data_IF_278401355141
#
_entry.id   IF_278401355141
#
_cell.length_a   1.000
_cell.length_b   1.000
_cell.length_c   1.000
_cell.angle_alpha   90.00
_cell.angle_beta   90.00
_cell.angle_gamma   90.00
#
_symmetry.space_group_name_H-M   'P 1'
#
loop_
_entity.id
_entity.type
_entity.pdbx_description
1 polymer ?
#
# COMPACT_ATOMS: atom_id res chain seq x y z
N UNK A 1 -0.18 0.97 4.27
CA UNK A 1 1.64 0.00 4.00
C UNK A 1 1.90 1.20 2.87
N UNK A 2 3.33 1.74 3.45
CA UNK A 2 3.88 2.54 2.11
C UNK A 2 5.10 1.90 1.77
N UNK A 3 5.07 2.12 0.11
CA UNK A 3 5.83 1.10 -0.59
C UNK A 3 6.70 2.10 -1.59
N UNK A 4 7.57 1.72 -1.66
CA UNK A 4 8.44 2.92 -2.94
C UNK A 4 8.22 3.78 -2.88
N UNK A 5 8.47 4.33 -1.24
CA UNK A 5 8.36 5.87 -0.89
C UNK A 5 9.84 6.34 -0.65
N UNK A 6 9.93 7.42 -0.31
CA UNK A 6 11.22 8.64 -0.10
C UNK A 6 11.21 8.50 1.71
N UNK A 7 12.15 7.95 2.47
CA UNK A 7 11.72 8.23 3.80
C UNK A 7 12.00 10.13 4.62
N UNK A 8 11.72 10.73 5.17
CA UNK A 8 11.31 11.75 5.39
C UNK A 8 12.12 12.25 7.20
N UNK A 9 12.34 12.91 7.38
CA UNK A 9 12.65 13.09 8.46
C UNK A 9 11.78 13.18 9.57
N UNK A 10 11.94 12.77 11.09
CA UNK A 10 11.04 12.50 12.05
C UNK A 10 10.20 11.10 11.75
N UNK A 11 10.50 10.24 11.25
CA UNK A 11 9.93 9.19 10.52
C UNK A 11 8.56 8.68 9.51
N UNK A 12 8.43 9.79 9.16
CA UNK A 12 7.23 10.04 8.07
C UNK A 12 7.95 9.65 6.78
N UNK A 13 6.93 9.25 5.46
CA UNK A 13 7.45 8.77 4.15
C UNK A 13 6.86 9.45 3.11
N UNK A 14 6.87 9.71 2.07
CA UNK A 14 6.43 10.50 0.99
C UNK A 14 6.65 9.01 -0.55
N UNK A 15 5.07 8.78 -0.52
CA UNK A 15 4.90 7.74 -1.52
C UNK A 15 3.84 6.85 -1.55
N UNK A 16 3.43 5.53 -2.30
CA UNK A 16 2.56 5.04 -2.61
C UNK A 16 2.13 4.56 -1.14
N UNK A 17 0.46 4.43 -1.21
CA UNK A 17 0.79 3.93 0.24
C UNK A 17 -0.74 3.08 -0.09
N UNK A 18 -0.58 1.53 -0.26
CA UNK A 18 -1.27 0.63 0.04
C UNK A 18 -2.21 0.42 1.30
N UNK A 19 -3.36 1.35 1.38
CA UNK A 19 -4.49 1.93 1.77
C UNK A 19 -4.81 0.57 3.49
N UNK A 20 -5.14 0.76 4.62
CA UNK A 20 -5.52 -0.20 5.50
C UNK A 20 -6.33 0.66 6.56
N UNK A 21 -7.73 0.76 6.97
CA UNK A 21 -8.30 1.02 7.72
C UNK A 21 -10.08 0.80 7.39
N UNK A 22 -11.00 1.58 8.03
CA UNK A 22 -12.17 1.62 7.80
C UNK A 22 -12.29 2.59 6.86
N UNK A 23 -12.87 2.28 5.76
CA UNK A 23 -13.35 2.93 4.28
C UNK A 23 -12.25 3.31 3.19
N UNK A 24 -10.79 2.71 3.68
CA UNK A 24 -9.62 2.61 2.80
C UNK A 24 -8.68 1.37 2.64
N UNK A 25 -9.55 0.44 2.95
CA UNK A 25 -9.20 -1.32 2.52
C UNK A 25 -9.31 -1.39 1.07
N UNK A 26 -8.12 -1.71 0.29
CA UNK A 26 -7.96 -1.42 -1.09
C UNK A 26 -7.85 -0.70 -1.99
N UNK A 27 -7.65 0.64 -1.46
CA UNK A 27 -7.40 1.60 -2.17
C UNK A 27 -5.79 2.06 -2.05
N UNK A 28 -5.61 3.02 -3.07
CA UNK A 28 -4.15 3.22 -3.39
C UNK A 28 -4.17 4.43 -2.97
N UNK A 29 -3.25 5.48 -2.53
CA UNK A 29 -2.71 6.92 -2.37
C UNK A 29 -1.80 7.24 -2.27
N UNK A 30 -1.23 8.26 -2.76
CA UNK A 30 0.13 8.91 -2.57
C UNK A 30 0.30 9.84 -1.60
N UNK A 31 1.03 9.80 -0.90
CA UNK A 31 1.22 10.49 0.69
C UNK A 31 1.97 11.36 0.18
N UNK A 32 1.66 12.90 1.02
CA UNK A 32 2.75 14.17 0.20
C UNK A 32 2.71 13.92 -1.41
N UNK A 33 2.09 13.42 -1.96
CA UNK A 33 1.85 13.33 -3.49
C UNK A 33 0.55 13.65 -3.91
N UNK A 34 0.21 12.78 -5.21
CA UNK A 34 -0.76 13.00 -5.95
C UNK A 34 -2.25 12.96 -5.11
N UNK A 35 -1.93 12.19 -4.18
CA UNK A 35 -3.05 11.90 -3.31
C UNK A 35 -3.88 10.47 -3.61
N UNK A 36 -5.12 10.58 -3.43
CA UNK A 36 -5.98 9.17 -4.02
C UNK A 36 -5.77 9.26 -5.73
N UNK A 37 -5.43 7.75 -6.00
CA UNK A 37 -4.70 7.40 -7.29
C UNK A 37 -6.13 6.20 -7.70
N UNK A 38 -6.53 5.35 -6.22
CA UNK A 38 -7.27 4.43 -6.79
C UNK A 38 -8.49 4.57 -5.77
N UNK A 39 -9.64 5.02 -6.22
CA UNK A 39 -10.34 4.91 -5.07
C UNK A 39 -11.68 3.48 -5.13
N UNK A 40 -11.26 2.50 -5.89
CA UNK A 40 -12.63 1.72 -5.61
C UNK A 40 -11.82 0.71 -3.93
N UNK A 41 -13.36 0.15 -3.30
CA UNK A 41 -12.92 -0.40 -2.39
C UNK A 41 -12.68 -2.02 -2.52
N UNK A 42 -11.55 -2.21 -1.46
CA UNK A 42 -11.37 -3.38 -1.43
C UNK A 42 -12.09 -4.82 -0.37
N UNK A 43 -13.04 -3.52 0.18
CA UNK A 43 -13.90 -3.75 1.38
C UNK A 43 -14.55 -5.17 1.36
N UNK A 44 -15.47 -5.45 0.28
CA UNK A 44 -15.70 -7.04 -0.02
C UNK A 44 -15.13 -8.10 0.21
N UNK A 45 -13.81 -7.78 0.35
CA UNK A 45 -12.42 -9.28 0.36
C UNK A 45 -12.09 -9.26 1.57
N UNK A 46 -12.57 -8.21 2.83
CA UNK A 46 -11.97 -7.92 3.79
C UNK A 46 -12.70 -9.28 4.85
N UNK A 47 -11.83 -9.77 5.86
CA UNK A 47 -12.41 -10.47 7.23
C UNK A 47 -12.29 -9.87 8.36
N UNK A 48 -13.25 -8.73 8.85
CA UNK A 48 -13.44 -7.54 9.72
C UNK A 48 -12.98 -8.77 11.48
N UNK A 49 -12.20 -8.13 12.03
CA UNK A 49 -11.88 -8.59 13.13
C UNK A 49 -10.56 -9.74 13.50
N UNK A 50 -10.56 -10.50 11.71
CA UNK A 50 -9.31 -11.19 11.84
C UNK A 50 -8.18 -10.61 10.76
N UNK A 51 -7.48 -11.82 10.71
CA UNK A 51 -5.77 -11.76 10.22
C UNK A 51 -6.37 -11.74 8.81
N UNK A 52 -6.25 -10.28 7.97
CA UNK A 52 -5.93 -10.57 6.46
C UNK A 52 -4.76 -10.08 5.83
N UNK A 53 -4.60 -11.47 4.62
CA UNK A 53 -3.42 -11.45 3.61
C UNK A 53 -3.64 -10.10 2.91
N UNK A 54 -2.66 -8.94 2.52
CA UNK A 54 -2.36 -8.19 1.78
C UNK A 54 -1.21 -8.21 1.13
N UNK A 55 -0.83 -8.23 -0.30
CA UNK A 55 -0.10 -8.20 -0.91
C UNK A 55 -0.12 -7.03 -1.82
N UNK A 56 1.15 -6.75 -2.51
CA UNK A 56 1.38 -5.58 -3.05
C UNK A 56 2.43 -6.09 -3.98
N UNK A 57 2.03 -5.93 -5.24
CA UNK A 57 2.93 -6.34 -7.02
C UNK A 57 3.11 -5.16 -7.40
N UNK A 58 4.60 -4.30 -7.30
CA UNK A 58 4.91 -3.01 -7.88
C UNK A 58 6.02 -3.67 -9.20
N UNK A 59 5.32 -3.80 -10.17
CA UNK A 59 7.12 -4.28 -11.21
C UNK A 59 6.68 -3.11 -12.48
N UNK A 60 7.80 -2.52 -12.75
CA UNK A 60 7.79 -1.57 -13.22
C UNK A 60 7.03 -0.29 -13.13
N UNK A 61 6.16 -0.13 -14.09
CA UNK A 61 4.48 0.61 -14.01
C UNK A 61 3.80 0.22 -13.33
N UNK A 62 3.60 -0.67 -13.35
CA UNK A 62 2.18 -1.68 -12.53
C UNK A 62 2.30 -1.99 -11.55
N UNK A 63 1.26 -1.59 -10.76
CA UNK A 63 1.20 -1.57 -9.57
C UNK A 63 -0.25 -2.72 -9.38
N UNK A 64 -0.31 -3.44 -8.70
CA UNK A 64 -1.36 -4.61 -8.62
C UNK A 64 -1.44 -4.69 -6.94
N UNK A 65 -2.18 -4.53 -6.23
CA UNK A 65 -2.66 -4.75 -5.08
C UNK A 65 -3.83 -6.00 -4.68
N UNK A 66 -3.89 -6.91 -3.79
CA UNK A 66 -4.40 -8.26 -3.48
C UNK A 66 -5.02 -8.03 -1.54
N UNK A 67 -6.18 -8.12 -1.31
CA UNK A 67 -6.52 -8.53 -0.44
C UNK A 67 -7.48 -9.43 -0.49
N UNK A 68 -6.73 -10.59 0.37
CA UNK A 68 -7.35 -12.03 0.85
C UNK A 68 -6.75 -12.45 -0.77
N UNK A 69 -6.07 -12.36 -1.52
CA UNK A 69 -6.13 -13.18 -2.57
C UNK A 69 -6.91 -12.44 -3.70
N UNK A 70 -7.75 -11.42 -3.68
CA UNK A 70 -8.66 -10.95 -4.56
C UNK A 70 -7.53 -9.74 -5.14
N UNK A 71 -8.13 -9.09 -6.14
CA UNK A 71 -7.85 -7.86 -6.41
C UNK A 71 -8.23 -7.21 -6.13
N UNK A 72 -7.44 -5.67 -5.49
CA UNK A 72 -8.38 -4.37 -5.48
C UNK A 72 -7.82 -3.25 -6.17
N UNK A 73 -5.95 -3.26 -6.20
CA UNK A 73 -5.83 -2.28 -7.59
C UNK A 73 -4.77 -2.50 -8.75
N UNK A 74 -5.20 -2.28 -9.81
CA UNK A 74 -4.89 -2.52 -10.89
C UNK A 74 -4.62 -1.25 -12.19
N UNK A 75 -3.21 -0.65 -11.46
CA UNK A 75 -2.69 0.56 -11.82
C UNK A 75 -1.38 0.27 -12.91
N UNK A 76 -1.35 1.28 -13.91
CA UNK A 76 -0.14 1.80 -14.85
C UNK A 76 0.10 2.85 -14.34
N UNK A 77 1.22 2.96 -13.71
CA UNK A 77 1.64 4.70 -13.09
C UNK A 77 3.02 5.05 -14.07
N UNK A 78 3.05 5.36 -14.90
CA UNK A 78 4.53 5.99 -15.48
C UNK A 78 5.23 6.53 -14.80
N UNK A 79 4.89 7.74 -14.06
CA UNK A 79 4.98 8.81 -13.72
C UNK A 79 5.62 8.61 -11.93
N UNK A 80 5.24 7.83 -11.61
CA UNK A 80 5.37 7.53 -10.19
C UNK A 80 6.75 6.56 -9.84
N UNK A 81 7.26 6.60 -8.58
CA UNK A 81 8.45 5.92 -8.19
C UNK A 81 8.34 4.36 -8.55
N UNK A 82 9.18 4.21 -8.76
CA UNK A 82 9.66 2.81 -9.70
C UNK A 82 10.92 2.33 -8.37
N UNK A 83 11.47 3.03 -7.14
CA UNK A 83 12.33 2.53 -5.98
C UNK A 83 11.75 3.65 -5.04
N UNK A 84 12.13 3.00 -3.70
CA UNK A 84 12.31 3.36 -2.65
C UNK A 84 11.90 2.79 -1.34
N UNK A 85 11.81 3.05 -0.37
CA UNK A 85 11.92 2.49 0.96
C UNK A 85 10.65 1.70 0.90
N UNK A 86 10.24 0.44 1.97
CA UNK A 86 8.53 0.08 2.42
C UNK A 86 8.85 0.32 3.79
N UNK A 87 7.86 0.76 4.13
CA UNK A 87 7.17 1.47 5.81
C UNK A 87 6.06 0.78 6.23
N UNK A 88 5.63 0.58 7.40
CA UNK A 88 4.31 0.25 8.12
C UNK A 88 3.83 1.73 8.45
N UNK A 89 2.69 2.08 8.26
CA UNK A 89 2.43 3.45 8.78
C UNK A 89 0.86 3.37 10.10
N UNK A 90 1.60 4.12 10.92
CA UNK A 90 0.30 4.44 11.85
C UNK A 90 -0.58 5.54 11.70
N UNK A 91 -1.70 5.63 11.32
CA UNK A 91 -2.39 6.98 11.18
C UNK A 91 -2.28 7.64 12.00
N UNK A 92 -2.62 8.94 12.54
CA UNK A 92 -2.76 10.12 13.45
C UNK A 92 -4.41 10.06 13.38
N UNK A 93 -4.69 10.80 14.52
CA UNK A 93 -5.92 11.09 14.35
C UNK A 93 -7.09 10.78 16.05
N UNK A 94 -6.14 9.89 16.85
CA UNK A 94 -6.56 8.89 18.03
C UNK A 94 -5.86 7.61 18.20
N UNK A 95 -6.18 7.19 19.71
CA UNK A 95 -5.73 5.83 20.22
C UNK A 95 -5.63 4.78 18.88
N UNK A 96 -5.36 4.22 18.32
CA UNK A 96 -5.34 3.43 16.75
C UNK A 96 -4.05 2.33 17.01
N UNK A 97 -4.35 0.95 16.68
CA UNK A 97 -3.49 -0.47 17.04
C UNK A 97 -3.54 -0.98 15.83
N UNK A 98 -2.56 -1.24 15.51
CA UNK A 98 -3.02 -2.37 14.23
C UNK A 98 -1.18 -3.34 14.01
N UNK A 99 -2.03 -4.51 13.80
CA UNK A 99 -0.77 -5.55 13.92
C UNK A 99 -0.57 -6.54 12.48
N UNK A 100 0.82 -6.11 12.39
CA UNK A 100 1.24 -6.90 11.54
C UNK A 100 1.63 -8.21 11.88
N UNK A 101 1.89 -9.00 10.96
CA UNK A 101 3.08 -10.68 10.78
C UNK A 101 3.20 -11.75 9.47
N UNK A 102 4.13 -12.19 9.59
CA UNK A 102 5.00 -12.86 8.75
C UNK A 102 4.93 -11.60 7.53
N UNK A 103 5.84 -11.03 7.28
CA UNK A 103 6.26 -10.21 6.54
C UNK A 103 6.96 -10.71 5.24
N UNK A 104 6.66 -10.63 4.39
CA UNK A 104 7.47 -11.23 3.24
C UNK A 104 7.95 -10.13 1.97
N UNK A 105 9.46 -9.87 1.65
CA UNK A 105 9.13 -9.08 0.31
C UNK A 105 10.34 -9.83 -0.38
N UNK A 106 9.95 -9.63 -1.72
CA UNK A 106 10.58 -10.51 -2.81
C UNK A 106 10.78 -8.91 -3.59
N UNK A 107 12.58 -8.84 -4.32
CA UNK A 107 12.52 -8.29 -5.26
C UNK A 107 12.58 -8.37 -6.75
N UNK A 108 11.50 -8.12 -7.72
CA UNK A 108 11.49 -8.31 -8.58
C UNK A 108 12.28 -8.02 -9.43
N UNK A 109 13.22 -8.54 -10.66
CA UNK A 109 13.69 -8.02 -11.13
C UNK A 109 12.73 -7.49 -12.93
N UNK A 110 13.57 -6.42 -13.23
CA UNK A 110 13.14 -5.31 -14.28
C UNK A 110 13.37 -6.74 -15.43
N UNK A 111 12.10 -6.89 -15.87
CA UNK A 111 12.15 -7.97 -17.55
C UNK A 111 12.66 -6.57 -18.53
N UNK A 112 13.77 -7.06 -19.02
CA UNK A 112 14.70 -6.12 -20.20
C UNK A 112 13.71 -5.85 -21.12
#
# INVERSE_FOLDING_TARGET
MQFRSEALPGGSVSGYQADVGAGWWGKLYEEHGRGLLWDKSGEPHLKPGEWNQYEIVAQGDHIQTFLNGKACVDLKDEKGAKRGVFALQLHSGGPTEVRFRNPKLEILESSE
#
